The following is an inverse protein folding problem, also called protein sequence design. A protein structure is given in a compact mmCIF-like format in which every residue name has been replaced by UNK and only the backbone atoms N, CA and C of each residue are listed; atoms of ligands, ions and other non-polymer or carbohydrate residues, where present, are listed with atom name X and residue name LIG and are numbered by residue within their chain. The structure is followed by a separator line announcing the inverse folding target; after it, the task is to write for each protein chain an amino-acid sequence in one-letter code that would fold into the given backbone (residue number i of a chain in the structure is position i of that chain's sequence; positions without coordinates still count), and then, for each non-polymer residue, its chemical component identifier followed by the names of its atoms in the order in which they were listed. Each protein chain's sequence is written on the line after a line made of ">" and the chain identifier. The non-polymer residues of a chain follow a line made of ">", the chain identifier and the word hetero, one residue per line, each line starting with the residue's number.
data_IF_437146310481
#
_entry.id   IF_437146310481
#
_cell.length_a   1.000
_cell.length_b   1.000
_cell.length_c   1.000
_cell.angle_alpha   90.00
_cell.angle_beta   90.00
_cell.angle_gamma   90.00
#
_symmetry.space_group_name_H-M   'P 1'
#
loop_
_entity.id
_entity.type
_entity.pdbx_description
1 polymer ?
#
# COMPACT_ATOMS: atom_id res chain seq x y z
N UNK A 1 1.13 -16.36 5.15
CA UNK A 1 2.11 -15.86 4.35
C UNK A 1 2.47 -14.28 4.94
N UNK A 2 3.71 -14.03 5.55
CA UNK A 2 3.91 -12.42 5.69
C UNK A 2 4.55 -11.54 4.63
N UNK A 3 3.36 -11.16 4.34
CA UNK A 3 4.05 -9.67 3.20
C UNK A 3 4.53 -8.38 4.02
N UNK A 4 5.39 -7.84 3.34
CA UNK A 4 6.07 -6.53 3.40
C UNK A 4 4.52 -5.74 4.16
N UNK A 5 3.57 -5.95 4.24
CA UNK A 5 2.38 -5.19 4.50
C UNK A 5 2.30 -5.52 5.91
N UNK A 6 2.86 -6.73 6.50
CA UNK A 6 2.78 -7.16 8.23
C UNK A 6 3.91 -6.38 9.05
N UNK A 7 5.32 -5.67 7.95
CA UNK A 7 5.96 -5.23 8.85
C UNK A 7 6.04 -3.59 8.82
N UNK A 8 5.49 -3.62 10.12
CA UNK A 8 5.74 -1.98 10.27
C UNK A 8 6.61 -1.27 9.43
N UNK A 9 8.23 -1.48 10.12
CA UNK A 9 9.39 -0.90 9.59
C UNK A 9 9.07 -1.34 7.93
N UNK A 10 9.04 -1.60 7.20
CA UNK A 10 9.03 -2.25 6.00
C UNK A 10 7.77 -1.24 5.27
N UNK A 11 6.57 -0.95 6.11
CA UNK A 11 5.44 -0.33 5.47
C UNK A 11 5.78 1.39 5.80
N UNK A 12 6.45 1.62 6.53
CA UNK A 12 6.76 2.75 6.36
C UNK A 12 7.92 3.32 4.93
N UNK A 13 8.54 2.58 4.54
CA UNK A 13 9.40 2.70 3.12
C UNK A 13 8.69 2.89 2.47
N UNK A 14 7.60 1.79 2.38
CA UNK A 14 6.88 1.37 1.41
C UNK A 14 5.87 2.79 1.20
N UNK A 15 5.36 3.10 1.96
CA UNK A 15 4.47 4.33 2.13
C UNK A 15 5.34 5.69 1.16
N UNK A 16 6.17 5.86 1.92
CA UNK A 16 7.45 6.64 1.34
C UNK A 16 7.28 6.70 -0.41
N UNK A 17 7.65 5.87 -0.98
CA UNK A 17 7.56 5.60 -1.72
C UNK A 17 6.51 5.75 -2.96
N UNK A 18 5.46 4.93 -2.00
CA UNK A 18 4.41 5.06 -3.06
C UNK A 18 3.69 7.12 -3.09
N UNK A 19 3.63 7.71 -1.87
CA UNK A 19 3.68 9.01 -1.99
C UNK A 19 4.58 9.15 -3.35
N UNK A 20 5.59 9.29 -3.14
CA UNK A 20 6.51 9.87 -3.97
C UNK A 20 6.22 9.40 -5.78
N UNK A 21 5.59 8.00 -5.96
CA UNK A 21 5.42 8.14 -7.12
C UNK A 21 3.73 8.48 -7.54
N UNK A 22 3.39 8.30 -6.94
CA UNK A 22 1.87 8.62 -6.80
C UNK A 22 1.33 9.59 -5.78
N UNK A 23 1.39 11.21 -6.02
CA UNK A 23 1.39 12.06 -6.00
C UNK A 23 0.27 12.61 -4.97
N UNK A 24 -0.94 11.83 -5.51
CA UNK A 24 -2.41 12.40 -5.17
C UNK A 24 -2.80 11.36 -4.06
N UNK A 25 -1.16 10.64 -3.60
CA UNK A 25 -1.64 9.27 -2.26
C UNK A 25 -1.99 10.28 -0.86
N UNK A 26 -2.27 10.35 0.05
CA UNK A 26 -2.59 11.07 1.13
C UNK A 26 -1.79 10.09 2.08
N UNK A 27 -1.61 10.78 3.60
CA UNK A 27 -1.46 9.45 4.43
C UNK A 27 -2.79 8.67 4.67
N UNK A 28 -3.66 9.39 4.57
CA UNK A 28 -4.97 8.64 5.59
C UNK A 28 -5.38 7.51 4.03
N UNK A 29 -4.75 7.58 2.94
CA UNK A 29 -5.19 6.27 1.86
C UNK A 29 -3.92 5.03 2.20
N UNK A 30 -2.87 5.83 2.70
CA UNK A 30 -2.03 4.71 3.41
C UNK A 30 -1.74 4.12 4.72
N UNK A 31 -3.08 4.64 5.35
CA UNK A 31 -2.67 3.95 6.66
C UNK A 31 -3.18 2.43 6.86
N UNK A 32 -2.05 1.59 7.20
CA UNK A 32 -2.18 0.53 7.45
C UNK A 32 -3.08 0.02 8.97
N UNK A 33 -3.78 -0.94 8.82
CA UNK A 33 -4.09 -1.50 10.51
C UNK A 33 -3.97 -3.20 10.22
N UNK A 34 -2.98 -3.64 10.60
CA UNK A 34 -2.79 -4.97 11.16
C UNK A 34 -3.70 -5.57 11.23
N UNK A 35 -3.74 -6.63 9.81
CA UNK A 35 -4.45 -7.10 9.77
C UNK A 35 -5.97 -7.31 8.95
N UNK A 36 -5.53 -5.64 8.60
CA UNK A 36 -6.73 -5.48 7.63
C UNK A 36 -6.04 -4.80 6.29
N UNK A 37 -5.43 -5.95 5.43
CA UNK A 37 -4.22 -5.68 4.04
C UNK A 37 -5.66 -5.48 3.22
N UNK A 38 -7.02 -6.27 3.05
CA UNK A 38 -7.76 -6.22 2.58
C UNK A 38 -8.25 -4.20 2.02
N UNK A 39 -8.93 -4.08 3.45
CA UNK A 39 -8.88 -2.46 3.39
C UNK A 39 -8.06 -1.52 2.63
N UNK A 40 -6.92 -2.01 2.98
CA UNK A 40 -5.39 -0.98 2.28
C UNK A 40 -5.32 -1.49 0.68
N UNK A 41 -5.45 -2.36 0.52
CA UNK A 41 -6.06 -2.87 -0.97
C UNK A 41 -6.66 -2.71 -1.74
N UNK A 42 -8.16 -2.35 -1.02
CA UNK A 42 -9.21 -1.71 -1.47
C UNK A 42 -9.11 -0.32 -1.56
N UNK A 43 -8.72 0.59 -0.77
CA UNK A 43 -8.51 1.49 -0.91
C UNK A 43 -7.74 2.00 -2.00
N UNK A 44 -6.12 1.45 -2.16
CA UNK A 44 -5.26 2.16 -3.05
C UNK A 44 -6.06 1.84 -4.64
N UNK A 45 -6.76 0.78 -4.59
CA UNK A 45 -7.04 0.48 -6.12
C UNK A 45 -8.25 1.58 -6.46
N UNK A 46 -9.18 2.06 -5.65
CA UNK A 46 -9.93 3.16 -5.63
C UNK A 46 -9.20 4.35 -6.50
N UNK A 47 -8.20 4.17 -5.63
CA UNK A 47 -7.68 5.88 -5.84
C UNK A 47 -6.66 5.79 -7.17
N UNK A 48 -6.22 4.40 -7.33
CA UNK A 48 -5.21 4.52 -7.98
C UNK A 48 -5.65 4.05 -9.95
N UNK A 49 -7.12 3.50 -9.72
CA UNK A 49 -7.40 2.75 -11.16
C UNK A 49 -6.83 1.34 -11.23
N UNK A 50 -6.20 1.28 -10.50
CA UNK A 50 -5.57 -0.72 -10.66
C UNK A 50 -5.94 -1.70 -9.76
N UNK A 51 -5.77 -3.00 -10.45
CA UNK A 51 -6.35 -3.94 -9.88
C UNK A 51 -5.44 -4.54 -8.70
N UNK A 52 -6.32 -4.97 -7.63
CA UNK A 52 -5.56 -5.24 -5.61
C UNK A 52 -4.16 -6.28 -6.59
N UNK A 53 -4.45 -6.95 -7.78
CA UNK A 53 -2.72 -7.72 -7.97
C UNK A 53 -1.61 -6.83 -8.53
N UNK A 54 -2.15 -5.70 -9.21
CA UNK A 54 -0.94 -5.01 -9.58
C UNK A 54 -0.46 -4.07 -8.53
N UNK A 55 -1.27 -3.83 -7.43
CA UNK A 55 -0.70 -2.45 -6.47
C UNK A 55 -0.18 -3.71 -5.64
N UNK A 56 -0.66 -5.03 -5.09
CA UNK A 56 -0.07 -6.36 -4.23
C UNK A 56 1.51 -6.80 -4.86
N UNK A 57 1.83 -6.39 -6.19
CA UNK A 57 3.02 -6.74 -7.18
C UNK A 57 4.30 -5.68 -6.66
N UNK A 58 3.32 -4.47 -6.61
CA UNK A 58 4.15 -3.33 -6.88
C UNK A 58 5.09 -3.08 -5.12
N UNK A 59 3.87 -3.07 -4.65
CA UNK A 59 4.35 -2.80 -2.78
C UNK A 59 5.47 -3.86 -2.59
N UNK A 60 5.04 -5.19 -2.92
CA UNK A 60 6.46 -6.41 -2.97
C UNK A 60 7.46 -6.08 -3.47
N UNK A 61 7.31 -5.30 -4.42
CA UNK A 61 9.02 -5.12 -5.20
C UNK A 61 9.69 -4.17 -4.92
N UNK A 62 9.36 -3.12 -3.41
CA UNK A 62 9.78 -1.90 -2.77
C UNK A 62 11.04 -2.52 -1.67
#
# INVERSE_FOLDING_TARGET
>A
MATKLEHKGNWNEVKGKLKQKYADLTDDDLTYIEGKDDELLGRLQKRLGRSRDEIRREIESY
#
